data_IF_899880262488
#
_entry.id   IF_899880262488
#
_cell.length_a   1.000
_cell.length_b   1.000
_cell.length_c   1.000
_cell.angle_alpha   90.00
_cell.angle_beta   90.00
_cell.angle_gamma   90.00
#
_symmetry.space_group_name_H-M   'P 1'
#
loop_
_entity.id
_entity.type
_entity.pdbx_description
1 polymer ?
#
# COMPACT_ATOMS: atom_id res chain seq x y z
N UNK A 1 36.08 -0.50 -52.09
CA UNK A 1 35.02 0.18 -51.15
C UNK A 1 34.74 -0.76 -50.11
N UNK A 2 34.96 -0.36 -48.65
CA UNK A 2 34.70 -1.36 -47.40
C UNK A 2 33.40 -0.79 -46.74
N UNK A 3 32.19 -1.00 -47.20
CA UNK A 3 31.17 -0.89 -46.30
C UNK A 3 31.31 -1.30 -44.90
N UNK A 4 31.67 -0.37 -43.69
CA UNK A 4 31.46 -1.17 -42.62
C UNK A 4 30.29 -0.66 -42.11
N UNK A 5 29.62 -1.77 -41.64
CA UNK A 5 28.48 -1.91 -41.47
C UNK A 5 28.54 -1.40 -39.26
N UNK A 6 28.04 -0.30 -39.16
CA UNK A 6 28.04 -0.30 -37.46
C UNK A 6 26.91 -0.90 -36.99
N UNK A 7 26.64 -1.70 -36.35
CA UNK A 7 25.66 -2.44 -35.41
C UNK A 7 25.76 -1.95 -34.01
N UNK A 8 24.70 -0.92 -34.12
CA UNK A 8 23.87 -0.16 -33.17
C UNK A 8 23.25 -1.10 -31.97
N UNK A 9 23.99 -1.98 -30.56
CA UNK A 9 23.40 -2.59 -30.02
C UNK A 9 22.60 -1.51 -29.38
N UNK A 10 21.39 -1.57 -29.33
CA UNK A 10 20.05 -0.37 -28.16
C UNK A 10 20.57 -1.64 -26.60
N UNK A 11 21.04 -1.24 -25.80
CA UNK A 11 20.86 -1.34 -24.49
C UNK A 11 19.55 -1.32 -23.98
N UNK A 12 18.67 -2.32 -24.09
CA UNK A 12 17.25 -1.72 -23.14
C UNK A 12 17.95 -1.89 -21.73
N UNK A 13 17.88 -0.76 -20.67
CA UNK A 13 17.74 -1.89 -19.90
C UNK A 13 16.50 -1.45 -19.06
N UNK A 14 16.60 -3.01 -18.89
CA UNK A 14 15.49 -3.24 -18.09
C UNK A 14 15.24 -2.98 -16.57
N UNK A 15 14.58 -1.53 -16.63
CA UNK A 15 14.57 -1.55 -14.83
C UNK A 15 13.66 -2.75 -14.21
N UNK A 16 13.95 -3.20 -13.08
CA UNK A 16 13.02 -4.02 -12.40
C UNK A 16 11.77 -3.69 -11.97
N UNK A 17 10.62 -3.53 -12.35
CA UNK A 17 9.70 -3.14 -11.92
C UNK A 17 9.09 -4.10 -10.94
N UNK A 18 9.19 -3.55 -9.78
CA UNK A 18 8.96 -4.49 -8.16
C UNK A 18 7.67 -4.02 -8.19
N UNK A 19 7.15 -5.15 -8.82
CA UNK A 19 5.64 -5.44 -8.34
C UNK A 19 5.32 -5.49 -6.68
N UNK A 20 5.02 -4.50 -6.29
CA UNK A 20 4.30 -4.26 -4.77
C UNK A 20 2.87 -4.83 -4.86
N UNK A 21 2.96 -6.15 -3.91
CA UNK A 21 1.54 -6.79 -3.73
C UNK A 21 0.66 -5.98 -3.63
N UNK A 22 -0.47 -6.63 -4.71
CA UNK A 22 -1.57 -6.02 -5.03
C UNK A 22 -1.96 -4.50 -5.52
N UNK A 23 -1.22 -4.35 -6.40
CA UNK A 23 -1.69 -3.25 -7.16
C UNK A 23 -1.22 -1.51 -7.09
N UNK A 24 -1.66 -0.68 -7.91
CA UNK A 24 -1.66 0.39 -7.26
C UNK A 24 -2.50 0.99 -6.52
N UNK A 25 -2.31 1.61 -5.57
CA UNK A 25 -3.36 2.34 -4.46
C UNK A 25 -3.94 3.39 -5.36
N UNK A 26 -4.23 3.58 -6.38
CA UNK A 26 -5.39 4.59 -6.92
C UNK A 26 -4.65 5.96 -7.33
N UNK A 27 -3.76 6.50 -6.66
CA UNK A 27 -3.01 8.14 -6.34
C UNK A 27 -2.00 8.35 -6.45
N UNK A 28 -1.61 9.08 -7.02
CA UNK A 28 -0.35 9.64 -7.60
C UNK A 28 1.13 10.55 -6.44
N UNK A 29 0.03 10.57 -5.41
CA UNK A 29 0.67 11.31 -3.89
C UNK A 29 -0.11 10.57 -2.98
N UNK A 30 0.64 11.47 -1.93
CA UNK A 30 -0.31 10.44 -0.41
C UNK A 30 -1.36 12.18 -0.66
N UNK A 31 -0.88 13.43 -0.81
CA UNK A 31 -1.72 14.37 -0.65
C UNK A 31 -3.14 13.95 -1.76
N UNK A 32 -2.81 13.72 -2.49
CA UNK A 32 -3.97 13.22 -3.58
C UNK A 32 -4.96 12.48 -2.67
N UNK A 33 -3.96 10.92 -2.50
CA UNK A 33 -5.05 9.64 -1.28
C UNK A 33 -5.83 11.02 -0.10
N UNK A 34 -5.17 11.76 0.41
CA UNK A 34 -6.14 12.49 1.68
C UNK A 34 -7.01 12.97 1.45
N UNK A 35 -6.73 14.05 -0.09
CA UNK A 35 -7.97 15.05 -0.48
C UNK A 35 -9.13 14.00 -0.75
N UNK A 36 -9.17 13.37 -1.61
CA UNK A 36 -10.16 12.25 -2.13
C UNK A 36 -10.87 11.42 -0.93
N UNK A 37 -10.51 11.08 0.05
CA UNK A 37 -10.75 10.45 1.13
C UNK A 37 -11.86 11.23 2.23
N UNK A 38 -10.99 12.78 2.13
CA UNK A 38 -11.63 13.77 2.72
C UNK A 38 -13.32 14.08 1.87
N UNK A 39 -13.33 14.16 1.17
CA UNK A 39 -14.76 14.31 0.09
C UNK A 39 -15.53 12.81 0.35
N UNK A 40 -14.62 12.14 0.53
CA UNK A 40 -15.23 10.60 0.77
C UNK A 40 -16.77 10.64 1.72
N UNK A 41 -18.40 11.05 1.66
CA UNK A 41 -19.29 11.02 2.62
C UNK A 41 -19.10 9.45 3.25
N UNK A 42 -18.53 8.42 2.78
CA UNK A 42 -18.55 7.10 3.88
C UNK A 42 -17.44 7.08 4.36
N UNK A 43 -16.65 8.00 4.45
CA UNK A 43 -15.23 7.85 4.93
C UNK A 43 -15.47 8.35 6.81
N UNK A 44 -14.62 7.59 7.65
CA UNK A 44 -14.97 8.02 9.01
C UNK A 44 -13.30 8.03 9.52
N UNK A 45 -13.23 9.22 9.56
CA UNK A 45 -11.74 9.42 10.24
C UNK A 45 -11.29 9.28 11.86
N UNK A 46 -10.50 9.16 12.06
CA UNK A 46 -9.59 8.99 13.19
C UNK A 46 -7.96 9.10 13.45
N UNK A 47 -7.55 9.90 15.01
CA UNK A 47 -6.46 9.67 15.44
C UNK A 47 -6.17 8.74 16.26
N UNK A 48 -5.13 7.99 16.02
CA UNK A 48 -4.50 6.70 16.19
C UNK A 48 -3.03 6.94 16.45
N UNK A 49 -2.41 7.40 18.09
CA UNK A 49 -1.29 7.37 18.08
C UNK A 49 -0.53 8.22 16.96
N UNK A 50 -0.78 9.55 16.76
CA UNK A 50 -0.48 10.20 15.75
C UNK A 50 -0.53 10.29 14.62
N UNK A 51 -1.17 8.83 14.15
CA UNK A 51 -1.67 8.45 12.31
C UNK A 51 -2.84 8.78 12.21
N UNK A 52 -3.09 9.31 11.31
CA UNK A 52 -4.80 9.73 10.35
C UNK A 52 -4.75 8.12 10.26
N UNK A 53 -5.95 7.82 10.59
CA UNK A 53 -7.00 6.40 9.91
C UNK A 53 -8.22 6.95 9.49
N UNK A 54 -8.75 6.51 8.00
CA UNK A 54 -10.01 6.60 7.75
C UNK A 54 -10.03 5.24 6.80
N UNK A 55 -11.15 5.14 7.96
CA UNK A 55 -12.36 3.77 7.81
C UNK A 55 -13.30 4.07 6.90
N UNK A 56 -13.20 3.19 5.30
CA UNK A 56 -14.12 3.55 4.06
C UNK A 56 -14.86 1.93 3.93
N UNK A 57 -16.25 1.60 3.84
CA UNK A 57 -17.00 0.56 4.70
C UNK A 57 -17.64 0.30 3.48
N UNK A 58 -17.49 1.09 2.35
CA UNK A 58 -18.31 0.79 1.32
C UNK A 58 -17.55 1.69 -0.11
N UNK A 59 -17.77 1.64 -1.28
CA UNK A 59 -17.81 2.53 -2.46
C UNK A 59 -16.01 2.25 -3.05
N UNK A 60 -15.62 2.62 -3.57
CA UNK A 60 -14.29 2.58 -4.22
C UNK A 60 -12.95 2.37 -3.55
N UNK A 61 -12.92 3.50 -2.75
CA UNK A 61 -12.02 3.77 -1.06
C UNK A 61 -12.40 3.07 -0.16
N UNK A 62 -13.10 1.58 -0.32
CA UNK A 62 -13.22 0.86 0.70
C UNK A 62 -11.98 0.45 1.61
N UNK A 63 -12.10 0.43 2.89
CA UNK A 63 -10.91 -0.56 3.32
C UNK A 63 -10.13 0.14 4.38
N UNK A 64 -8.91 0.06 5.13
CA UNK A 64 -8.75 0.99 6.60
C UNK A 64 -7.36 1.56 5.62
N UNK A 65 -7.23 2.85 5.70
CA UNK A 65 -6.19 4.04 5.16
C UNK A 65 -5.95 4.72 6.52
N UNK A 66 -3.96 4.23 6.32
CA UNK A 66 -3.57 5.14 7.72
C UNK A 66 -2.07 5.51 7.35
N UNK A 67 -2.48 7.12 7.73
CA UNK A 67 -1.72 7.92 6.97
C UNK A 67 -0.45 7.86 8.04
N UNK A 68 0.93 8.30 7.65
CA UNK A 68 1.80 8.50 8.37
C UNK A 68 1.52 9.94 9.24
N UNK A 69 2.02 9.97 10.80
CA UNK A 69 2.67 11.04 10.96
C UNK A 69 4.03 12.28 10.18
N UNK A 70 3.68 13.17 10.74
CA UNK A 70 5.00 14.28 9.95
C UNK A 70 5.78 13.58 10.63
N UNK A 71 6.22 13.01 11.95
CA UNK A 71 7.81 13.01 12.26
C UNK A 71 7.64 11.27 11.97
N UNK A 72 7.20 10.51 11.31
CA UNK A 72 8.02 9.00 11.16
C UNK A 72 8.74 8.74 9.68
N UNK A 73 9.59 8.34 10.34
CA UNK A 73 10.90 8.45 8.89
C UNK A 73 10.37 8.19 7.22
N UNK A 74 9.29 7.55 7.56
CA UNK A 74 8.83 7.11 5.91
C UNK A 74 7.92 8.11 5.21
N UNK A 75 7.57 9.53 6.46
CA UNK A 75 6.52 10.13 5.80
C UNK A 75 7.00 10.97 4.83
N UNK A 76 5.99 11.55 3.85
CA UNK A 76 4.40 10.94 3.87
C UNK A 76 4.76 9.48 3.40
N UNK A 77 3.31 9.32 3.95
CA UNK A 77 2.92 7.65 3.59
C UNK A 77 1.94 7.49 3.73
N UNK A 78 1.00 6.64 3.17
CA UNK A 78 -0.10 6.16 3.43
C UNK A 78 -0.34 4.54 2.99
N UNK A 79 -1.10 3.99 3.74
CA UNK A 79 -0.98 1.92 3.75
C UNK A 79 -2.68 1.99 3.62
N UNK A 80 -3.01 1.41 2.42
CA UNK A 80 -4.35 1.09 2.56
C UNK A 80 -4.67 -0.55 2.41
N UNK A 81 -5.29 -1.11 3.37
CA UNK A 81 -5.33 -2.37 3.81
C UNK A 81 -6.99 -3.12 4.02
N UNK A 82 -7.21 -4.19 3.28
CA UNK A 82 -8.80 -4.64 3.04
C UNK A 82 -8.67 -5.79 3.56
N UNK A 83 -9.46 -6.54 3.88
CA UNK A 83 -9.86 -8.06 3.95
C UNK A 83 -9.81 -8.55 2.77
N UNK A 84 -9.74 -9.77 2.28
CA UNK A 84 -9.64 -10.47 1.02
C UNK A 84 -9.81 -12.34 1.66
N UNK A 85 -10.88 -12.62 0.76
CA UNK A 85 -10.61 -14.56 0.97
C UNK A 85 -10.10 -15.05 0.28
N UNK A 86 -8.77 -16.15 0.02
CA UNK A 86 -8.15 -16.76 -0.55
C UNK A 86 -8.29 -18.21 -0.09
N UNK A 87 -8.65 -18.95 -1.13
CA UNK A 87 -8.65 -20.18 -0.88
C UNK A 87 -9.21 -20.68 0.26
N UNK A 88 -10.54 -20.06 0.66
CA UNK A 88 -10.94 -20.04 1.91
C UNK A 88 -10.45 -19.96 3.25
N UNK A 89 -9.72 -19.02 3.07
CA UNK A 89 -8.98 -18.33 4.38
C UNK A 89 -8.51 -16.91 4.21
N UNK A 90 -8.95 -16.55 5.39
CA UNK A 90 -8.59 -14.70 5.27
C UNK A 90 -7.38 -14.32 5.01
N UNK A 91 -6.83 -13.70 3.94
CA UNK A 91 -5.86 -12.61 4.05
C UNK A 91 -6.44 -10.61 3.94
N UNK A 92 -4.72 -10.13 4.82
CA UNK A 92 -5.05 -8.83 4.78
C UNK A 92 -4.56 -8.39 3.29
N UNK A 93 -4.92 -7.65 2.92
CA UNK A 93 -4.52 -7.02 1.31
C UNK A 93 -3.76 -5.88 1.71
N UNK A 94 -2.77 -5.58 1.15
CA UNK A 94 -2.22 -3.93 1.31
C UNK A 94 -1.74 -3.73 0.06
N UNK A 95 -2.11 -2.21 -0.17
CA UNK A 95 -1.52 -1.46 -1.00
C UNK A 95 -0.85 -0.02 -0.26
N UNK A 96 0.30 0.22 -0.85
CA UNK A 96 0.68 1.76 -0.35
C UNK A 96 1.79 2.20 -0.95
N UNK A 97 1.24 3.95 -0.52
CA UNK A 97 2.17 4.90 -1.63
C UNK A 97 3.23 5.32 -0.21
N UNK A 98 4.04 5.62 -0.88
CA UNK A 98 5.10 6.36 0.15
C UNK A 98 6.47 7.25 -0.41
N UNK A 99 5.99 8.62 0.09
CA UNK A 99 7.44 9.44 -0.80
C UNK A 99 8.41 9.81 0.29
N UNK A 100 8.17 9.10 1.55
CA UNK A 100 10.15 9.29 2.03
C UNK A 100 11.22 8.54 1.43
N UNK A 101 12.17 7.99 2.53
CA UNK A 101 13.41 7.60 1.64
C UNK A 101 12.90 6.45 1.74
N UNK A 102 13.93 5.32 0.63
CA UNK A 102 13.61 4.04 0.60
C UNK A 102 13.71 3.38 1.22
N UNK A 103 14.78 3.39 2.50
CA UNK A 103 14.92 2.33 3.36
C UNK A 103 13.38 2.33 4.51
N UNK A 104 13.36 3.61 4.82
CA UNK A 104 12.17 4.00 5.73
C UNK A 104 10.78 3.30 5.04
N UNK A 105 10.38 3.83 3.79
CA UNK A 105 9.39 2.86 3.16
C UNK A 105 9.17 1.51 3.36
N UNK A 106 10.46 0.75 3.10
CA UNK A 106 10.79 -0.84 2.83
C UNK A 106 10.57 -0.97 4.40
N UNK A 107 11.07 -0.70 5.38
CA UNK A 107 10.89 -1.01 6.67
C UNK A 107 9.36 -0.54 7.46
N UNK A 108 8.41 0.28 7.00
CA UNK A 108 7.03 0.51 7.02
C UNK A 108 6.30 -0.66 6.21
N UNK A 109 6.57 -0.88 5.33
CA UNK A 109 5.86 -1.88 4.36
C UNK A 109 6.34 -3.20 5.32
N UNK A 110 7.05 -3.76 5.71
CA UNK A 110 7.57 -4.86 6.08
C UNK A 110 6.61 -5.16 7.56
N UNK A 111 6.93 -4.22 8.45
CA UNK A 111 6.29 -3.81 9.59
C UNK A 111 4.15 -3.77 9.27
N UNK A 112 3.96 -3.20 8.64
CA UNK A 112 2.22 -3.66 8.00
C UNK A 112 2.23 -4.96 7.68
N UNK A 113 3.08 -5.60 6.77
CA UNK A 113 3.10 -7.19 6.15
C UNK A 113 3.13 -8.11 7.30
N UNK A 114 3.85 -7.75 8.62
CA UNK A 114 3.40 -8.51 9.81
C UNK A 114 2.43 -8.24 10.80
N UNK A 115 2.35 -7.15 10.62
CA UNK A 115 0.89 -6.99 11.50
C UNK A 115 -0.36 -7.55 10.58
N UNK A 116 -0.37 -7.47 9.42
CA UNK A 116 -1.52 -8.21 8.54
C UNK A 116 -1.83 -9.41 8.29
N UNK A 117 -0.45 -10.10 8.80
CA UNK A 117 -0.63 -11.82 9.28
C UNK A 117 -0.77 -12.27 10.77
N UNK A 118 -1.33 -11.42 11.71
CA UNK A 118 -1.11 -11.32 12.81
C UNK A 118 -2.59 -10.59 12.69
N UNK A 119 -3.25 -9.75 12.31
CA UNK A 119 -4.83 -9.81 11.70
C UNK A 119 -5.70 -10.77 11.41
N UNK A 120 -4.84 -11.15 10.43
CA UNK A 120 -5.49 -12.27 9.60
C UNK A 120 -5.35 -13.79 10.38
N UNK A 121 -4.57 -14.10 10.68
CA UNK A 121 -4.51 -15.29 11.96
C UNK A 121 -5.89 -15.09 12.99
N UNK A 122 -5.69 -13.99 13.25
CA UNK A 122 -6.47 -13.55 14.46
C UNK A 122 -7.76 -13.57 14.21
N UNK A 123 -8.55 -13.23 12.69
CA UNK A 123 -9.87 -13.28 12.56
C UNK A 123 -10.01 -14.97 11.99
N UNK A 124 -8.71 -15.71 11.45
CA UNK A 124 -9.09 -16.69 10.98
C UNK A 124 -9.29 -17.86 12.58
N UNK A 125 -8.88 -17.31 13.56
CA UNK A 125 -9.03 -18.50 15.11
C UNK A 125 -10.29 -18.22 15.07
N UNK A 126 -11.02 -16.89 15.49
CA UNK A 126 -12.36 -16.16 15.57
C UNK A 126 -13.26 -16.97 15.11
N UNK A 127 -13.09 -17.19 13.61
CA UNK A 127 -14.13 -17.94 12.47
C UNK A 127 -14.38 -19.54 13.26
N UNK A 128 -13.13 -20.18 13.59
CA UNK A 128 -12.90 -21.30 13.37
C UNK A 128 -13.41 -21.85 14.94
N UNK A 129 -13.21 -20.69 15.95
CA UNK A 129 -13.60 -20.89 17.37
C UNK A 129 -14.96 -20.45 18.07
N UNK A 130 -16.16 -21.44 17.62
CA UNK A 130 -17.15 -21.67 18.46
C UNK A 130 -17.42 -22.07 20.01
#
# INVERSE_FOLDING_TARGET
MRLTVVSVIAFFISTPVFAQDSGAIGFGTVAEAYAALRKDAKAEFLIQEGWVVAKVTEGPHSGVWSFTPNTHPAHPAVIKRFPAEIGGQIAIRMQALCGGPKPACDQLVEHFKKLNEQVARDIQQRKGGK
#
